data_IF_365868802561
#
_entry.id   IF_365868802561
#
_cell.length_a   1.000
_cell.length_b   1.000
_cell.length_c   1.000
_cell.angle_alpha   90.00
_cell.angle_beta   90.00
_cell.angle_gamma   90.00
#
_symmetry.space_group_name_H-M   'P 1'
#
loop_
_entity.id
_entity.type
_entity.pdbx_description
1 polymer ?
#
# COMPACT_ATOMS: atom_id res chain seq x y z
N UNK A 1 -7.43 4.52 25.98
CA UNK A 1 -8.28 5.31 24.58
C UNK A 1 -9.45 5.34 24.66
N UNK A 2 -10.41 6.76 24.31
CA UNK A 2 -11.65 6.11 24.58
C UNK A 2 -12.45 5.57 23.79
N UNK A 3 -13.45 4.81 23.53
CA UNK A 3 -14.32 3.67 22.59
C UNK A 3 -14.66 3.95 21.21
N UNK A 4 -15.24 5.43 21.14
CA UNK A 4 -15.08 6.15 19.84
C UNK A 4 -14.06 6.74 19.41
N UNK A 5 -12.52 6.68 19.29
CA UNK A 5 -11.31 7.27 19.03
C UNK A 5 -10.97 5.63 18.26
N UNK A 6 -10.79 4.37 19.51
CA UNK A 6 -10.42 3.17 19.03
C UNK A 6 -10.65 2.83 17.90
N UNK A 7 -12.28 2.86 17.69
CA UNK A 7 -13.27 2.22 16.03
C UNK A 7 -12.89 3.19 15.35
N UNK A 8 -12.55 4.64 15.50
CA UNK A 8 -11.84 5.40 14.50
C UNK A 8 -10.60 5.00 13.85
N UNK A 9 -9.81 4.84 14.60
CA UNK A 9 -8.47 4.19 13.99
C UNK A 9 -8.43 2.72 13.52
N UNK A 10 -9.48 1.89 14.27
CA UNK A 10 -10.33 0.39 13.61
C UNK A 10 -10.69 1.07 12.06
N UNK A 11 -11.21 2.20 11.84
CA UNK A 11 -11.95 2.47 10.52
C UNK A 11 -10.34 3.17 9.35
N UNK A 12 -9.98 3.63 9.81
CA UNK A 12 -8.54 3.92 9.48
C UNK A 12 -7.85 3.37 8.64
N UNK A 13 -8.00 2.09 9.79
CA UNK A 13 -6.63 1.03 9.91
C UNK A 13 -6.95 0.12 8.37
N UNK A 14 -8.11 -0.29 8.21
CA UNK A 14 -8.97 -1.05 7.43
C UNK A 14 -9.07 -0.33 6.04
N UNK A 15 -9.31 1.17 5.93
CA UNK A 15 -9.22 2.06 4.56
C UNK A 15 -7.74 1.97 4.14
N UNK A 16 -6.85 1.92 5.08
CA UNK A 16 -5.44 2.12 4.58
C UNK A 16 -4.71 0.42 4.23
N UNK A 17 -5.85 -0.36 4.50
CA UNK A 17 -5.09 -1.80 3.99
C UNK A 17 -6.11 -2.06 2.95
N UNK A 18 -7.72 -1.85 2.73
CA UNK A 18 -8.08 -1.92 1.34
C UNK A 18 -7.20 -0.54 0.50
N UNK A 19 -7.02 0.37 0.33
CA UNK A 19 -5.98 1.40 -0.05
C UNK A 19 -5.24 0.83 -0.84
N UNK A 20 -4.20 0.32 -0.01
CA UNK A 20 -2.42 -0.36 -0.38
C UNK A 20 -2.99 -1.49 -1.22
N UNK A 21 -4.18 -2.65 -0.81
CA UNK A 21 -4.73 -3.63 -1.68
C UNK A 21 -4.81 -3.38 -3.04
N UNK A 22 -5.83 -2.14 -2.93
CA UNK A 22 -6.49 -1.83 -4.27
C UNK A 22 -5.20 -1.10 -5.10
N UNK A 23 -4.06 -0.01 -4.28
CA UNK A 23 -3.41 0.41 -4.95
C UNK A 23 -2.50 -0.53 -6.28
N UNK A 24 -1.95 -1.69 -5.58
CA UNK A 24 -1.19 -2.67 -6.52
C UNK A 24 -1.71 -3.91 -6.89
N UNK A 25 -2.98 -4.22 -6.82
CA UNK A 25 -3.82 -5.51 -7.55
C UNK A 25 -4.72 -4.48 -8.74
N UNK A 26 -4.89 -3.52 -8.37
CA UNK A 26 -6.24 -3.28 -9.52
C UNK A 26 -5.89 -1.79 -9.54
N UNK A 27 -4.79 -1.11 -8.88
CA UNK A 27 -4.18 0.31 -9.26
C UNK A 27 -3.41 0.50 -10.79
N UNK A 28 -3.89 0.94 -11.79
CA UNK A 28 -2.68 1.13 -12.69
C UNK A 28 -1.93 2.53 -11.71
N UNK A 29 -0.44 2.38 -12.07
CA UNK A 29 0.56 3.17 -11.88
C UNK A 29 0.13 4.24 -13.15
N UNK A 30 0.36 3.99 -14.32
CA UNK A 30 0.24 4.63 -15.15
C UNK A 30 -0.62 3.98 -16.05
N UNK A 31 -1.03 4.89 -17.14
CA UNK A 31 -1.94 4.85 -18.13
C UNK A 31 -1.43 4.97 -19.49
N UNK A 32 -1.48 3.84 -20.96
CA UNK A 32 -1.04 4.68 -21.98
C UNK A 32 -2.04 4.42 -23.37
N UNK A 33 -2.61 5.81 -23.41
CA UNK A 33 -3.97 6.00 -24.54
C UNK A 33 -4.72 5.12 -24.08
N UNK A 34 -5.74 5.03 -24.62
CA UNK A 34 -7.35 4.28 -24.07
C UNK A 34 -7.19 2.44 -24.14
N UNK A 35 -6.39 1.96 -23.33
CA UNK A 35 -6.04 0.40 -23.23
C UNK A 35 -5.20 0.39 -22.77
N UNK A 36 -4.29 0.54 -22.23
CA UNK A 36 -2.85 -0.17 -21.43
C UNK A 36 -2.41 0.27 -20.23
N UNK A 37 -3.08 -0.55 -19.25
CA UNK A 37 -2.43 0.33 -17.38
C UNK A 37 -1.58 -0.63 -17.13
N UNK A 38 -0.84 0.14 -16.57
CA UNK A 38 0.50 -0.64 -16.61
C UNK A 38 0.64 -0.15 -14.59
N UNK A 39 0.70 -1.57 -13.57
CA UNK A 39 1.11 -1.55 -12.24
C UNK A 39 2.10 -2.56 -11.94
N UNK A 40 2.56 -2.22 -10.52
CA UNK A 40 3.42 -2.81 -10.47
C UNK A 40 4.01 -4.22 -10.20
N UNK A 41 2.74 -5.05 -10.84
CA UNK A 41 2.58 -6.67 -11.34
C UNK A 41 2.87 -6.68 -12.77
N UNK A 42 2.75 -5.86 -13.35
CA UNK A 42 2.50 -5.81 -14.77
C UNK A 42 1.65 -4.94 -15.41
N UNK A 43 1.25 -5.69 -16.80
CA UNK A 43 0.56 -4.78 -17.33
C UNK A 43 -1.30 -5.14 -17.92
N UNK A 44 -1.77 -4.18 -17.99
CA UNK A 44 -3.22 -5.42 -18.58
C UNK A 44 -3.79 -3.91 -19.63
N UNK A 45 -3.99 -4.64 -20.69
CA UNK A 45 -4.23 -4.15 -22.20
C UNK A 45 -6.00 -4.78 -22.15
N UNK A 46 -6.76 -4.61 -23.18
CA UNK A 46 -7.58 -4.55 -23.50
C UNK A 46 -7.91 -4.38 -24.97
N UNK A 47 -8.22 -5.04 -26.00
CA UNK A 47 -7.98 -5.06 -27.37
C UNK A 47 -9.49 -6.17 -27.93
N UNK A 48 -10.50 -5.41 -28.65
CA UNK A 48 -11.31 -6.25 -28.93
C UNK A 48 -12.19 -6.44 -27.89
N UNK A 49 -12.59 -6.14 -26.89
CA UNK A 49 -13.03 -7.11 -25.66
C UNK A 49 -12.47 -8.23 -24.85
N UNK A 50 -11.33 -8.45 -25.63
CA UNK A 50 -10.72 -9.40 -25.06
C UNK A 50 -9.37 -8.68 -23.82
N UNK A 51 -9.36 -8.55 -22.38
CA UNK A 51 -8.22 -8.24 -21.72
C UNK A 51 -7.72 -9.26 -21.19
N UNK A 52 -6.11 -9.06 -21.55
CA UNK A 52 -5.27 -9.55 -21.13
C UNK A 52 -4.11 -9.01 -20.20
N UNK A 53 -3.25 -9.97 -19.86
CA UNK A 53 -1.91 -9.62 -19.14
C UNK A 53 -0.95 -9.66 -19.51
N UNK A 54 -0.11 -8.75 -19.39
CA UNK A 54 1.53 -8.56 -20.04
C UNK A 54 1.99 -8.31 -18.57
N UNK A 55 3.53 -9.20 -18.73
CA UNK A 55 4.87 -8.77 -18.08
C UNK A 55 5.24 -7.37 -18.09
N UNK A 56 6.48 -6.77 -17.55
CA UNK A 56 6.60 -5.31 -17.82
C UNK A 56 8.08 -5.39 -18.88
N UNK A 57 8.32 -6.40 -18.97
CA UNK A 57 9.68 -6.78 -20.09
C UNK A 57 8.71 -6.03 -21.46
N UNK A 58 7.77 -6.49 -21.56
CA UNK A 58 7.54 -6.20 -23.25
C UNK A 58 7.13 -4.17 -23.58
N UNK A 59 7.29 -4.33 -22.30
CA UNK A 59 7.11 -2.65 -22.31
C UNK A 59 8.78 -1.92 -22.23
N UNK A 60 9.53 -2.82 -22.66
CA UNK A 60 11.02 -2.32 -22.58
C UNK A 60 11.37 -1.68 -21.13
N UNK A 61 10.72 -2.53 -20.68
CA UNK A 61 11.35 -2.45 -18.63
C UNK A 61 12.48 -3.07 -18.66
N UNK A 62 13.44 -2.40 -17.95
CA UNK A 62 14.43 -2.96 -16.81
C UNK A 62 14.30 -3.80 -16.04
N UNK A 63 15.24 -4.85 -15.83
CA UNK A 63 15.08 -5.99 -14.51
C UNK A 63 14.80 -5.37 -13.61
N UNK A 64 15.33 -3.80 -13.61
CA UNK A 64 15.53 -2.98 -12.18
C UNK A 64 14.38 -2.65 -11.94
N UNK A 65 13.39 -2.18 -13.19
CA UNK A 65 12.28 -1.55 -13.09
C UNK A 65 11.26 -2.74 -12.56
N UNK A 66 11.02 -4.31 -13.22
CA UNK A 66 10.53 -5.36 -12.67
C UNK A 66 10.19 -5.32 -11.32
N UNK A 67 12.24 -5.63 -11.04
CA UNK A 67 12.20 -5.72 -9.32
C UNK A 67 11.62 -4.87 -8.42
N UNK A 68 11.61 -3.35 -9.09
CA UNK A 68 11.18 -2.72 -7.91
C UNK A 68 9.73 -2.71 -8.20
N UNK A 69 9.02 -3.19 -8.87
CA UNK A 69 7.35 -3.24 -8.92
C UNK A 69 7.10 -4.76 -8.47
N UNK A 70 7.63 -5.45 -8.31
CA UNK A 70 7.40 -6.56 -7.43
C UNK A 70 8.01 -6.58 -6.11
N UNK A 71 8.50 -5.27 -5.89
CA UNK A 71 9.00 -5.41 -4.13
C UNK A 71 7.92 -3.81 -3.94
N UNK A 72 7.52 -3.25 -4.79
CA UNK A 72 6.09 -2.23 -4.48
C UNK A 72 4.96 -3.02 -4.26
N UNK A 73 4.68 -4.04 -4.79
CA UNK A 73 3.14 -4.87 -4.85
C UNK A 73 3.51 -5.88 -3.35
N UNK A 74 4.90 -6.31 -2.92
CA UNK A 74 5.28 -6.89 -1.72
C UNK A 74 5.02 -6.37 -0.82
N UNK A 75 5.45 -5.33 -0.63
CA UNK A 75 5.29 -4.08 0.49
C UNK A 75 4.18 -4.23 0.81
N UNK A 76 3.22 -2.93 -0.37
CA UNK A 76 2.41 -3.08 -0.18
C UNK A 76 1.14 -4.08 0.18
N UNK A 77 1.52 -5.34 0.18
CA UNK A 77 0.65 -6.09 0.98
C UNK A 77 0.26 -6.42 2.14
N UNK A 78 1.87 -6.64 2.12
CA UNK A 78 2.56 -6.57 4.00
C UNK A 78 2.43 -5.58 4.65
N UNK A 79 2.28 -4.35 4.52
CA UNK A 79 1.87 -2.88 5.00
C UNK A 79 -0.13 -3.16 5.10
N UNK A 80 -0.59 -3.70 4.06
CA UNK A 80 -2.11 -4.02 4.22
C UNK A 80 -2.26 -5.31 5.40
N UNK A 81 -1.87 -6.26 5.69
CA UNK A 81 -1.43 -7.25 6.22
C UNK A 81 -1.46 -6.91 7.66
N UNK A 82 -0.34 -6.09 8.13
CA UNK A 82 0.20 -4.97 9.24
C UNK A 82 -1.37 -4.47 10.03
N UNK A 83 -1.69 -3.64 8.77
CA UNK A 83 -3.30 -2.49 9.35
C UNK A 83 -4.13 -3.47 9.71
N UNK A 84 -4.27 -4.41 8.72
CA UNK A 84 -5.40 -5.70 9.41
C UNK A 84 -5.30 -6.20 10.50
N UNK A 85 -3.81 -6.42 10.82
CA UNK A 85 -3.81 -7.41 12.14
C UNK A 85 -3.93 -6.57 12.79
N UNK A 86 -3.74 -4.79 13.08
CA UNK A 86 -3.57 -4.00 13.94
C UNK A 86 -5.14 -3.82 14.07
N UNK A 87 -5.85 -3.43 13.03
CA UNK A 87 -7.18 -3.44 13.38
C UNK A 87 -7.89 -4.40 14.31
N UNK A 88 -7.44 -5.75 14.08
CA UNK A 88 -7.81 -6.78 14.71
C UNK A 88 -7.47 -6.45 16.02
N UNK A 89 -6.44 -6.20 16.96
CA UNK A 89 -5.56 -6.02 17.97
C UNK A 89 -6.69 -5.01 18.80
N UNK A 90 -6.85 -4.12 18.39
CA UNK A 90 -7.54 -3.18 18.73
C UNK A 90 -8.72 -3.00 18.86
N UNK A 91 -9.35 -3.82 17.49
CA UNK A 91 -10.43 -4.05 18.17
C UNK A 91 -11.07 -5.33 19.25
N UNK A 92 -10.13 -6.05 19.71
CA UNK A 92 -10.00 -7.27 21.02
C UNK A 92 -9.29 -6.28 22.19
N UNK A 93 -9.02 -5.42 21.68
CA UNK A 93 -9.14 -4.13 23.16
C UNK A 93 -7.23 -4.57 24.06
N UNK A 94 -6.40 -5.42 22.74
CA UNK A 94 -5.12 -5.33 22.89
C UNK A 94 -4.06 -3.84 22.37
N UNK A 95 -3.10 -3.80 23.41
CA UNK A 95 -2.50 -2.62 23.33
C UNK A 95 -1.18 -3.07 22.27
N UNK A 96 -1.30 -2.80 20.83
CA UNK A 96 -0.15 -3.40 19.79
C UNK A 96 0.85 -2.17 19.60
N UNK A 97 1.79 -1.72 20.72
CA UNK A 97 2.49 -0.77 20.71
C UNK A 97 3.88 -1.58 19.41
N UNK A 98 4.42 -2.76 19.92
CA UNK A 98 4.84 -3.76 18.94
C UNK A 98 4.59 -3.84 17.37
N UNK A 99 3.35 -3.78 17.18
CA UNK A 99 2.28 -3.80 15.90
C UNK A 99 2.60 -2.12 15.39
N UNK A 100 2.69 -1.80 16.07
CA UNK A 100 3.01 0.51 15.59
C UNK A 100 3.96 0.37 15.48
N UNK A 101 4.68 0.07 15.67
CA UNK A 101 6.65 -0.34 15.36
C UNK A 101 6.68 -0.51 13.93
N UNK A 102 6.20 -1.88 14.21
CA UNK A 102 6.21 -3.02 12.69
C UNK A 102 5.90 -1.87 11.58
N UNK A 103 4.39 -1.29 11.47
CA UNK A 103 4.06 -0.63 10.69
C UNK A 103 4.43 0.78 10.09
N UNK A 104 5.31 1.14 10.81
CA UNK A 104 6.82 2.57 10.38
C UNK A 104 7.38 1.65 9.49
N UNK A 105 8.09 0.38 9.92
CA UNK A 105 9.11 -0.53 9.13
C UNK A 105 8.23 -0.72 7.73
N UNK A 106 7.06 -0.83 7.86
CA UNK A 106 6.02 -1.42 6.61
C UNK A 106 5.85 -0.39 5.59
N UNK A 107 5.55 0.79 6.60
CA UNK A 107 5.60 2.22 5.35
C UNK A 107 6.60 2.88 5.08
N UNK A 108 8.01 2.64 5.42
CA UNK A 108 9.39 2.79 5.33
C UNK A 108 9.54 1.67 3.48
N UNK A 109 9.65 0.96 3.93
CA UNK A 109 9.64 -0.31 2.65
C UNK A 109 9.00 0.52 1.54
N UNK A 110 7.14 0.40 2.04
CA UNK A 110 6.61 0.69 1.07
C UNK A 110 6.88 2.19 0.49
N UNK A 111 7.21 3.14 0.82
CA UNK A 111 7.59 4.40 0.58
C UNK A 111 8.80 4.08 -0.85
N UNK A 112 10.08 3.44 -0.05
CA UNK A 112 11.14 3.07 -1.03
C UNK A 112 10.74 2.48 -2.40
N UNK A 113 10.60 1.16 -1.69
CA UNK A 113 9.96 0.62 -3.22
C UNK A 113 8.69 0.70 -4.13
N UNK A 114 7.85 1.88 -3.50
CA UNK A 114 6.99 2.31 -4.39
C UNK A 114 7.75 3.48 -4.97
N UNK A 115 8.61 4.48 -4.13
CA UNK A 115 9.21 5.28 -5.27
C UNK A 115 10.14 4.90 -6.06
N UNK A 116 10.99 3.42 -6.34
CA UNK A 116 11.88 3.25 -6.48
C UNK A 116 11.20 2.85 -8.03
N UNK A 117 10.25 1.98 -7.84
CA UNK A 117 9.09 1.17 -9.28
C UNK A 117 8.88 3.04 -10.23
N UNK A 118 8.21 4.24 -9.00
CA UNK A 118 7.91 5.13 -9.78
C UNK A 118 9.05 5.91 -10.74
N UNK A 119 10.19 6.17 -10.12
CA UNK A 119 11.36 6.76 -10.64
C UNK A 119 12.32 5.74 -11.73
N UNK A 120 12.02 4.45 -11.60
CA UNK A 120 12.36 3.58 -12.71
C UNK A 120 11.32 3.76 -13.67
N UNK A 121 10.55 4.07 -13.83
CA UNK A 121 9.81 3.99 -14.81
C UNK A 121 10.38 4.24 -16.13
N UNK A 122 10.08 4.08 -17.72
CA UNK A 122 11.24 3.69 -18.49
C UNK A 122 10.52 5.04 -19.94
N UNK A 123 9.47 6.16 -18.88
CA UNK A 123 9.06 6.89 -20.16
C UNK A 123 8.38 6.52 -20.87
N UNK A 124 7.21 5.51 -21.04
CA UNK A 124 6.38 5.65 -22.44
C UNK A 124 5.77 6.74 -23.16
N UNK A 125 5.85 6.70 -24.34
CA UNK A 125 5.10 7.96 -25.06
C UNK A 125 3.53 7.47 -24.76
N UNK A 126 2.74 8.94 -23.89
CA UNK A 126 1.23 8.88 -23.62
C UNK A 126 1.37 8.77 -22.44
N UNK A 127 2.12 7.88 -21.96
CA UNK A 127 2.25 7.97 -20.28
C UNK A 127 1.48 9.12 -19.28
N UNK A 128 0.56 8.81 -18.88
CA UNK A 128 0.31 9.80 -17.88
C UNK A 128 0.11 8.70 -16.54
N UNK A 129 0.07 9.32 -15.17
CA UNK A 129 -0.30 8.95 -13.89
C UNK A 129 -1.61 8.63 -13.50
N UNK A 130 -1.93 6.99 -13.13
CA UNK A 130 -3.05 6.81 -12.94
C UNK A 130 -3.32 6.86 -11.60
N UNK A 131 -4.70 6.28 -10.78
CA UNK A 131 -4.86 6.10 -9.58
C UNK A 131 -4.34 5.83 -8.78
N UNK A 132 -3.53 4.53 -9.08
CA UNK A 132 -2.33 3.65 -8.30
C UNK A 132 -1.74 4.47 -7.24
N UNK A 133 -0.75 5.47 -7.86
CA UNK A 133 0.01 6.37 -6.76
C UNK A 133 -0.40 6.84 -5.48
N UNK A 134 -1.66 7.81 -6.03
CA UNK A 134 -2.59 8.47 -5.35
C UNK A 134 -2.97 7.70 -4.25
N UNK A 135 -3.77 6.15 -4.38
CA UNK A 135 -4.05 5.34 -3.59
C UNK A 135 -3.46 4.73 -2.67
N UNK A 136 -1.99 4.82 -2.85
CA UNK A 136 -0.86 4.40 -2.19
C UNK A 136 -0.29 5.41 -1.33
N UNK A 137 -0.70 6.70 -1.72
CA UNK A 137 -0.20 7.59 -1.09
C UNK A 137 -1.30 8.03 0.36
N UNK A 138 -2.58 7.79 -0.18
CA UNK A 138 -3.92 6.99 1.06
C UNK A 138 -3.57 6.09 1.73
N UNK A 139 -2.93 5.18 1.13
CA UNK A 139 -2.91 4.20 2.24
C UNK A 139 -1.58 4.60 3.55
N UNK A 140 -0.40 4.96 2.86
CA UNK A 140 0.28 5.33 3.83
C UNK A 140 0.20 6.27 4.69
N UNK A 141 -0.41 7.40 4.66
CA UNK A 141 -1.46 8.14 5.39
C UNK A 141 -2.06 7.75 6.20
N UNK A 142 -3.09 6.94 5.82
CA UNK A 142 -3.85 6.26 6.67
C UNK A 142 -2.68 5.25 7.71
N UNK A 143 -2.18 4.96 7.37
CA UNK A 143 -1.13 3.94 7.93
C UNK A 143 -0.54 4.41 9.44
N UNK A 144 0.27 5.76 8.58
CA UNK A 144 0.99 6.63 9.78
C UNK A 144 0.29 7.35 10.72
N UNK A 145 -1.30 7.55 10.37
CA UNK A 145 -2.30 8.24 11.43
C UNK A 145 -2.92 7.09 12.45
N UNK A 146 -2.71 5.84 11.82
CA UNK A 146 -3.34 4.71 12.91
C UNK A 146 -1.85 4.43 13.53
N UNK A 147 -0.90 4.32 13.14
CA UNK A 147 0.40 4.15 13.98
C UNK A 147 0.54 5.27 15.03
N UNK A 148 0.92 6.22 14.86
CA UNK A 148 0.78 7.84 15.69
C UNK A 148 -0.15 7.83 16.63
N UNK A 149 -1.81 7.39 16.48
CA UNK A 149 -2.85 7.35 17.29
C UNK A 149 -2.34 6.13 18.11
N UNK A 150 -1.78 4.86 18.24
CA UNK A 150 -1.42 3.69 19.26
C UNK A 150 -0.36 4.30 20.07
N UNK A 151 0.98 5.03 19.32
CA UNK A 151 2.02 5.57 19.91
C UNK A 151 1.33 6.85 20.88
N UNK A 152 0.81 7.71 20.66
CA UNK A 152 0.19 8.61 21.46
C UNK A 152 -0.41 8.10 22.64
N UNK A 153 -1.05 6.77 22.66
CA UNK A 153 -1.87 6.48 23.88
C UNK A 153 -1.32 6.07 24.93
N UNK A 154 -1.87 6.20 26.23
CA UNK A 154 -0.96 6.13 27.40
C UNK A 154 -0.35 4.73 27.52
N UNK A 155 0.80 4.18 28.49
CA UNK A 155 0.92 2.51 28.66
C UNK A 155 -0.31 2.43 29.31
N UNK A 156 -0.77 0.66 29.22
CA UNK A 156 -1.31 0.18 30.09
C UNK A 156 -0.92 0.25 31.59
N UNK A 157 -1.44 0.51 32.49
CA UNK A 157 -0.76 0.32 33.78
C UNK A 157 -0.23 -1.04 33.95
N UNK A 158 0.93 -0.36 34.70
CA UNK A 158 2.04 -1.39 34.71
C UNK A 158 1.10 -2.73 35.98
N UNK A 159 0.70 -4.21 35.09
CA UNK A 159 0.33 -5.14 36.05
C UNK A 159 0.93 -4.93 37.57
N UNK A 160 -0.19 -4.69 38.47
CA UNK A 160 0.73 -4.90 39.63
C UNK A 160 1.15 -6.46 40.10
N UNK A 161 2.18 -6.40 40.17
CA UNK A 161 3.15 -7.96 40.36
C UNK A 161 2.89 -8.27 41.60
#
# INVERSE_FOLDING_TARGET
MTSTRRWITVAVALVGAALAALSVQVGAWWQVDPGILIGPRGSRHCFDGECRRGTLGWLRGSSTWELAGTLAFASALVLAAILVFTAGALAARRHPHQVARSTWVAITLCLVSGAGFFLAFPGLAGAHAAWGPLALVGAITCAAVTATSILRAPPPPAAAA
#
